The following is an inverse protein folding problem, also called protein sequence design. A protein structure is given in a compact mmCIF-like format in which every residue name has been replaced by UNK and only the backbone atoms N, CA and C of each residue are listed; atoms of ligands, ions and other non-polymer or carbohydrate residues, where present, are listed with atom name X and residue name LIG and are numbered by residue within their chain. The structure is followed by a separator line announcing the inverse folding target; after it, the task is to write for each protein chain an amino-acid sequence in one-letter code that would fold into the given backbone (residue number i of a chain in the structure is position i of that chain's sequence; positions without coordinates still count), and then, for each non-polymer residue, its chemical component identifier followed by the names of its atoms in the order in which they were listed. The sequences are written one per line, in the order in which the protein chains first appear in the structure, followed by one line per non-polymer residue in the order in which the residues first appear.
data_IF_766212984962
#
_entry.id   IF_766212984962
#
_cell.length_a   1.000
_cell.length_b   1.000
_cell.length_c   1.000
_cell.angle_alpha   90.00
_cell.angle_beta   90.00
_cell.angle_gamma   90.00
#
_symmetry.space_group_name_H-M   'P 1'
#
loop_
_entity.id
_entity.type
_entity.pdbx_description
1 polymer ?
#
# COMPACT_ATOMS: atom_id res chain seq x y z
N UNK A 1 -71.35 -44.15 37.70
CA UNK A 1 -70.03 -44.56 36.69
C UNK A 1 -68.73 -43.42 37.40
N UNK A 2 -67.81 -44.25 37.80
CA UNK A 2 -66.99 -46.05 37.21
C UNK A 2 -65.84 -45.37 36.75
N UNK A 3 -64.61 -45.75 37.91
CA UNK A 3 -62.94 -45.96 37.30
C UNK A 3 -62.38 -45.22 37.79
N UNK A 4 -61.54 -45.31 38.66
CA UNK A 4 -60.17 -45.42 38.71
C UNK A 4 -59.14 -45.76 38.03
N UNK A 5 -57.78 -45.36 38.18
CA UNK A 5 -55.95 -45.84 37.95
C UNK A 5 -56.03 -45.22 36.39
N UNK A 6 -54.53 -45.34 35.82
CA UNK A 6 -52.72 -45.69 36.52
C UNK A 6 -52.34 -45.54 35.92
N UNK A 7 -50.75 -45.46 36.09
CA UNK A 7 -49.43 -45.43 35.05
C UNK A 7 -49.26 -44.19 33.90
N UNK A 8 -48.14 -43.45 34.44
CA UNK A 8 -47.09 -43.90 34.09
C UNK A 8 -46.22 -44.08 32.72
N UNK A 9 -44.81 -43.92 32.03
CA UNK A 9 -43.62 -43.49 32.72
C UNK A 9 -42.85 -42.37 32.24
N UNK A 10 -41.45 -42.26 32.61
CA UNK A 10 -40.65 -41.08 32.00
C UNK A 10 -40.22 -41.68 30.70
N UNK A 11 -39.58 -40.72 29.91
CA UNK A 11 -38.23 -40.71 29.06
C UNK A 11 -37.85 -39.35 28.62
N UNK A 12 -36.55 -39.30 28.76
CA UNK A 12 -35.45 -38.89 28.40
C UNK A 12 -35.51 -38.37 27.42
N UNK A 13 -34.91 -36.83 27.12
CA UNK A 13 -34.29 -35.92 25.81
C UNK A 13 -32.69 -35.53 26.36
N UNK A 14 -31.77 -36.08 26.52
CA UNK A 14 -30.22 -36.15 26.19
C UNK A 14 -29.80 -34.59 26.41
N UNK A 15 -29.12 -34.09 26.89
CA UNK A 15 -28.02 -32.92 26.52
C UNK A 15 -27.43 -32.54 25.22
N UNK A 16 -27.72 -32.45 24.66
CA UNK A 16 -26.74 -31.64 23.39
C UNK A 16 -25.61 -30.39 24.05
N UNK A 17 -24.48 -31.59 23.96
CA UNK A 17 -23.15 -30.50 24.48
C UNK A 17 -22.71 -30.31 23.34
N UNK A 18 -22.96 -28.90 23.22
CA UNK A 18 -22.82 -27.68 21.94
C UNK A 18 -21.17 -28.04 22.26
N UNK A 19 -20.16 -28.47 21.67
CA UNK A 19 -19.11 -28.40 21.44
C UNK A 19 -18.41 -27.32 20.35
N UNK A 20 -18.02 -25.86 21.41
CA UNK A 20 -17.64 -24.75 20.37
C UNK A 20 -16.26 -25.32 19.89
N UNK A 21 -16.50 -24.55 18.52
CA UNK A 21 -15.25 -24.81 17.72
C UNK A 21 -14.02 -24.24 18.25
N UNK A 22 -13.39 -25.94 18.20
CA UNK A 22 -11.28 -25.64 18.87
C UNK A 22 -10.72 -24.25 18.41
N UNK A 23 -10.47 -23.60 19.05
CA UNK A 23 -9.18 -22.72 18.60
C UNK A 23 -8.65 -23.28 17.66
N UNK A 24 -8.44 -22.68 16.83
CA UNK A 24 -7.31 -22.46 15.60
C UNK A 24 -6.09 -22.29 16.66
N UNK A 25 -5.17 -22.95 16.65
CA UNK A 25 -4.03 -22.99 17.51
C UNK A 25 -3.24 -22.15 16.39
N UNK A 26 -3.09 -20.71 16.03
CA UNK A 26 -2.24 -20.06 15.25
C UNK A 26 -0.73 -20.61 15.42
N UNK A 27 -0.30 -20.92 14.06
CA UNK A 27 1.34 -21.27 13.99
C UNK A 27 2.36 -19.96 14.60
N UNK A 28 3.09 -20.88 14.82
CA UNK A 28 4.16 -20.10 15.67
C UNK A 28 4.47 -18.99 14.60
N UNK A 29 4.82 -17.68 14.93
CA UNK A 29 5.24 -16.59 13.86
C UNK A 29 6.65 -16.85 13.82
N UNK A 30 7.22 -17.52 14.25
CA UNK A 30 9.06 -18.00 13.71
C UNK A 30 9.48 -18.46 12.81
N UNK A 31 8.57 -19.12 11.66
CA UNK A 31 9.83 -19.50 10.15
C UNK A 31 9.45 -17.98 9.31
N UNK A 32 8.52 -16.95 9.73
CA UNK A 32 8.66 -15.78 8.82
C UNK A 32 9.42 -14.65 9.30
N UNK A 33 9.72 -14.72 10.68
CA UNK A 33 11.26 -14.31 11.21
C UNK A 33 12.19 -14.37 10.80
N UNK A 34 12.47 -15.92 10.39
CA UNK A 34 13.83 -16.97 9.61
C UNK A 34 14.38 -16.29 8.37
N UNK A 35 12.82 -15.96 7.75
CA UNK A 35 13.18 -15.54 6.16
C UNK A 35 14.47 -14.23 6.05
N UNK A 36 15.34 -14.31 5.32
CA UNK A 36 16.31 -13.98 4.56
C UNK A 36 15.39 -11.91 4.36
N UNK A 37 14.88 -12.01 3.61
CA UNK A 37 13.74 -10.57 3.53
C UNK A 37 13.71 -10.05 4.36
N UNK A 38 13.17 -10.87 5.39
CA UNK A 38 12.27 -10.01 6.79
C UNK A 38 13.63 -9.95 7.55
N UNK A 39 14.64 -10.48 7.27
CA UNK A 39 15.94 -10.14 8.68
C UNK A 39 16.36 -8.83 7.70
N UNK A 40 16.55 -8.62 6.36
CA UNK A 40 17.11 -7.68 5.71
C UNK A 40 16.38 -6.36 6.14
N UNK A 41 15.25 -5.80 5.92
CA UNK A 41 14.07 -5.32 5.63
C UNK A 41 14.20 -5.17 7.95
N UNK A 42 13.87 -5.63 8.84
CA UNK A 42 14.35 -5.53 9.64
C UNK A 42 15.48 -4.46 10.44
N UNK A 43 16.24 -4.84 9.38
CA UNK A 43 18.12 -4.35 9.81
C UNK A 43 18.08 -3.48 9.33
N UNK A 44 17.77 -2.80 8.56
CA UNK A 44 17.81 -1.79 7.35
C UNK A 44 16.77 -0.82 8.30
N UNK A 45 15.39 -0.90 8.42
CA UNK A 45 14.76 -0.12 9.44
C UNK A 45 15.45 0.37 10.29
N UNK A 46 16.07 -0.83 11.72
CA UNK A 46 16.98 -0.41 12.25
C UNK A 46 18.35 0.98 12.22
N UNK A 47 18.66 0.37 10.89
CA UNK A 47 19.80 1.63 10.13
C UNK A 47 18.99 3.28 10.09
N UNK A 48 18.05 2.99 9.57
CA UNK A 48 17.82 4.21 9.14
C UNK A 48 16.78 5.10 10.24
N UNK A 49 16.61 3.95 11.17
CA UNK A 49 15.73 5.12 12.22
C UNK A 49 16.39 6.38 13.34
N UNK A 50 17.65 6.39 13.25
CA UNK A 50 18.11 7.26 13.82
C UNK A 50 18.15 8.69 12.61
N UNK A 51 17.47 8.41 11.47
CA UNK A 51 17.87 9.28 10.49
C UNK A 51 16.24 9.84 10.37
N UNK A 52 15.32 9.18 10.61
CA UNK A 52 13.93 9.63 10.49
C UNK A 52 13.38 11.30 10.07
N UNK A 53 14.37 11.91 10.72
CA UNK A 53 13.88 13.65 10.82
C UNK A 53 14.66 13.80 9.26
N UNK A 54 15.58 12.91 8.89
CA UNK A 54 16.01 13.46 7.57
C UNK A 54 14.57 13.14 6.27
N UNK A 55 15.02 14.14 5.47
CA UNK A 55 14.03 14.05 4.67
C UNK A 55 14.26 13.45 3.39
N UNK A 56 15.53 13.00 2.79
CA UNK A 56 16.57 12.57 2.03
C UNK A 56 17.56 11.50 1.84
N UNK A 57 17.75 10.55 1.37
CA UNK A 57 18.97 9.89 1.02
C UNK A 57 19.79 9.74 0.00
N UNK A 58 20.71 10.19 0.36
CA UNK A 58 21.82 10.76 -0.73
C UNK A 58 22.22 9.54 -1.64
N UNK A 59 22.57 9.29 -2.86
CA UNK A 59 23.51 8.53 -3.38
C UNK A 59 24.29 7.94 -2.65
N UNK A 60 24.88 8.78 -2.05
CA UNK A 60 26.51 7.66 -0.97
C UNK A 60 26.07 7.36 0.20
N UNK A 61 24.70 6.97 0.32
CA UNK A 61 24.23 6.03 1.39
C UNK A 61 23.56 4.88 1.07
N UNK A 62 22.87 5.11 -0.47
CA UNK A 62 22.35 3.76 -1.01
C UNK A 62 23.36 2.71 -1.06
N UNK A 63 24.86 2.97 -1.12
CA UNK A 63 25.97 1.70 -0.90
C UNK A 63 26.26 1.20 0.58
N UNK A 64 26.09 2.33 1.24
CA UNK A 64 26.09 1.40 3.14
C UNK A 64 24.54 0.84 3.27
N UNK A 65 23.70 1.38 2.73
CA UNK A 65 22.44 0.57 2.91
C UNK A 65 21.90 -0.46 1.99
N UNK A 66 23.07 -0.74 0.83
CA UNK A 66 22.51 -1.57 -0.23
C UNK A 66 21.46 -1.54 -1.01
N UNK A 67 21.15 -0.41 -1.25
CA UNK A 67 20.25 0.10 -2.13
C UNK A 67 20.84 0.49 -3.53
N UNK A 68 19.98 -0.25 -4.81
CA UNK A 68 20.30 0.06 -6.10
C UNK A 68 18.93 0.66 -7.00
N UNK A 69 19.65 1.91 -7.19
CA UNK A 69 18.25 2.69 -7.60
C UNK A 69 18.62 2.72 -9.42
N UNK A 70 17.43 2.51 -9.87
CA UNK A 70 17.15 2.58 -11.20
C UNK A 70 16.00 3.42 -11.45
N UNK A 71 16.58 3.64 -13.27
CA UNK A 71 15.12 4.62 -14.01
C UNK A 71 13.96 3.73 -14.15
N UNK A 72 12.62 4.14 -13.43
CA UNK A 72 11.01 3.58 -14.00
C UNK A 72 10.67 4.80 -15.47
N UNK A 73 10.51 4.15 -16.35
CA UNK A 73 9.73 4.83 -17.61
C UNK A 73 7.98 4.65 -17.58
N UNK A 74 7.99 6.15 -17.47
CA UNK A 74 6.47 6.32 -17.08
C UNK A 74 5.86 6.93 -18.04
N UNK A 75 5.93 6.74 -19.72
CA UNK A 75 5.22 6.87 -20.91
C UNK A 75 3.78 5.95 -20.84
N UNK A 76 3.24 7.00 -21.22
CA UNK A 76 2.10 6.33 -22.09
C UNK A 76 1.99 5.08 -22.69
N UNK A 77 3.11 5.24 -23.87
CA UNK A 77 3.05 3.56 -24.49
C UNK A 77 3.76 2.44 -23.76
N UNK A 78 4.39 2.76 -22.50
CA UNK A 78 4.63 1.14 -21.45
C UNK A 78 3.11 0.63 -21.35
N UNK A 79 3.29 -0.30 -21.65
CA UNK A 79 2.78 -1.69 -20.87
C UNK A 79 3.12 -2.55 -19.89
N UNK A 80 4.45 -1.81 -19.45
CA UNK A 80 5.15 -2.49 -18.73
C UNK A 80 5.12 -1.87 -17.55
N UNK A 81 4.89 -1.66 -16.38
CA UNK A 81 5.00 -1.13 -15.10
C UNK A 81 6.25 -1.11 -14.45
N UNK A 82 7.62 -1.02 -15.18
CA UNK A 82 8.94 -2.05 -14.24
C UNK A 82 8.38 -3.32 -14.63
N UNK A 83 9.46 -4.18 -13.52
CA UNK A 83 9.10 -5.59 -13.82
C UNK A 83 7.63 -6.39 -13.23
N UNK A 84 7.13 -6.04 -12.42
CA UNK A 84 5.82 -6.36 -11.42
C UNK A 84 4.64 -5.66 -11.53
N UNK A 85 4.74 -4.94 -12.81
CA UNK A 85 3.13 -4.67 -13.29
C UNK A 85 2.62 -4.76 -14.35
N UNK A 86 1.64 -5.15 -15.31
CA UNK A 86 1.24 -4.72 -16.80
C UNK A 86 0.04 -3.01 -16.53
N UNK A 87 0.68 -2.53 -17.11
CA UNK A 87 0.01 -1.49 -17.05
C UNK A 87 -1.14 -1.49 -17.92
N UNK A 88 -2.83 -0.91 -17.79
CA UNK A 88 -3.40 -0.62 -18.51
C UNK A 88 -3.30 0.22 -19.78
N UNK A 89 -3.77 -0.11 -20.69
CA UNK A 89 -3.89 0.44 -22.07
C UNK A 89 -4.24 1.82 -21.63
N UNK A 90 -3.90 3.03 -22.64
CA UNK A 90 -4.40 3.80 -22.70
C UNK A 90 -6.19 4.22 -23.27
N UNK A 91 -6.71 3.20 -23.92
CA UNK A 91 -8.03 2.83 -24.01
C UNK A 91 -8.86 2.44 -22.82
N UNK A 92 -8.65 1.15 -22.45
CA UNK A 92 -8.77 0.49 -20.88
C UNK A 92 -9.17 1.87 -19.94
N UNK A 93 -7.83 2.88 -19.87
CA UNK A 93 -8.25 3.82 -18.54
C UNK A 93 -9.15 5.30 -19.37
N UNK A 94 -9.30 4.93 -20.56
CA UNK A 94 -10.63 6.41 -20.99
C UNK A 94 -11.69 5.25 -20.36
N UNK A 95 -12.06 3.98 -20.81
CA UNK A 95 -13.46 3.14 -20.65
C UNK A 95 -13.18 3.31 -18.97
N UNK A 96 -12.78 3.29 -18.42
CA UNK A 96 -12.48 3.41 -17.12
C UNK A 96 -12.89 4.74 -16.57
N UNK A 97 -12.30 5.92 -17.20
CA UNK A 97 -12.47 6.85 -16.85
C UNK A 97 -13.83 7.68 -16.79
N UNK A 98 -14.30 6.74 -18.19
CA UNK A 98 -16.09 7.02 -18.75
C UNK A 98 -16.94 6.63 -17.28
N UNK A 99 -16.55 5.23 -17.39
CA UNK A 99 -17.22 4.82 -16.50
C UNK A 99 -17.12 5.01 -15.22
N UNK A 100 -16.34 5.31 -14.41
CA UNK A 100 -16.50 5.93 -12.92
C UNK A 100 -16.91 7.73 -13.19
N UNK A 101 -16.40 8.07 -14.29
CA UNK A 101 -17.23 9.70 -13.98
C UNK A 101 -15.90 10.74 -13.46
N UNK A 102 -14.53 10.15 -14.11
CA UNK A 102 -13.69 10.87 -13.71
C UNK A 102 -13.80 12.55 -14.16
N UNK A 103 -14.24 12.88 -15.54
CA UNK A 103 -15.13 13.91 -15.34
C UNK A 103 -15.79 15.45 -14.76
N UNK A 104 -16.01 14.30 -13.78
CA UNK A 104 -17.12 14.98 -13.10
C UNK A 104 -16.78 15.27 -10.97
N UNK A 105 -15.65 14.67 -11.20
CA UNK A 105 -14.96 14.48 -9.62
C UNK A 105 -14.90 16.25 -9.95
N UNK A 106 -15.83 17.08 -8.80
CA UNK A 106 -15.60 18.10 -8.05
C UNK A 106 -14.00 18.57 -7.99
N UNK A 107 -13.17 19.75 -8.19
CA UNK A 107 -11.80 20.10 -7.28
C UNK A 107 -12.32 20.46 -5.88
N UNK A 108 -11.64 20.17 -5.19
CA UNK A 108 -11.61 19.88 -3.76
C UNK A 108 -11.52 21.05 -3.06
N UNK A 109 -11.68 21.15 -1.78
CA UNK A 109 -12.41 22.59 -1.36
C UNK A 109 -10.69 22.73 -0.58
N UNK A 110 -10.26 23.72 -0.95
CA UNK A 110 -8.46 24.15 -0.61
C UNK A 110 -8.97 24.42 1.06
N UNK A 111 -8.09 23.66 1.57
CA UNK A 111 -7.36 24.60 3.30
C UNK A 111 -6.00 25.10 3.45
N UNK A 112 -5.68 26.06 2.91
CA UNK A 112 -4.64 26.90 3.05
C UNK A 112 -3.52 26.67 4.41
N UNK A 113 -4.43 26.38 5.51
CA UNK A 113 -3.90 26.50 6.63
C UNK A 113 -3.11 24.68 7.18
N UNK A 114 -3.03 24.01 5.78
CA UNK A 114 -2.56 22.58 6.82
C UNK A 114 -1.65 22.60 6.13
N UNK A 115 -0.83 21.96 6.80
CA UNK A 115 1.00 21.97 6.38
C UNK A 115 1.41 21.13 5.33
N UNK A 116 0.78 20.32 4.65
CA UNK A 116 0.42 19.66 3.38
C UNK A 116 -0.44 19.91 2.25
N UNK A 117 -0.99 21.36 2.80
CA UNK A 117 -2.14 22.24 1.48
C UNK A 117 -1.83 21.60 0.22
N UNK A 118 -0.35 21.93 -0.83
CA UNK A 118 -0.88 21.30 -1.84
C UNK A 118 -0.56 20.00 -2.28
N UNK A 119 -0.17 19.20 -1.56
CA UNK A 119 0.13 17.88 -1.37
C UNK A 119 -1.01 16.86 -1.24
N UNK A 120 -2.04 17.47 -0.02
CA UNK A 120 -3.25 17.25 0.52
C UNK A 120 -4.06 16.96 -0.55
N UNK A 121 -4.32 18.44 -0.98
CA UNK A 121 -5.27 18.82 -1.67
C UNK A 121 -4.98 18.02 -3.40
N UNK A 122 -4.14 17.71 -3.95
CA UNK A 122 -3.55 16.90 -4.46
C UNK A 122 -4.18 14.91 -4.10
N UNK A 123 -3.66 14.67 -3.19
CA UNK A 123 -4.13 13.38 -2.81
C UNK A 123 -5.56 13.45 -2.63
N UNK A 124 -6.11 14.57 -2.52
CA UNK A 124 -7.81 13.99 -2.45
C UNK A 124 -8.36 14.04 -3.70
N UNK A 125 -7.68 14.83 -4.53
CA UNK A 125 -8.07 14.58 -6.09
C UNK A 125 -8.04 13.16 -6.32
N UNK A 126 -7.19 12.88 -6.21
CA UNK A 126 -6.65 11.05 -6.56
C UNK A 126 -7.09 10.60 -5.77
N UNK A 127 -8.18 10.42 -4.22
CA UNK A 127 -8.62 9.89 -3.57
C UNK A 127 -9.88 9.29 -4.37
N UNK A 128 -10.61 10.30 -4.52
CA UNK A 128 -11.76 10.51 -5.06
C UNK A 128 -11.49 9.87 -6.70
N UNK A 129 -11.27 10.01 -7.02
CA UNK A 129 -10.72 8.43 -8.55
C UNK A 129 -10.63 7.39 -8.05
N UNK A 130 -9.84 6.81 -6.74
CA UNK A 130 -9.76 5.58 -6.29
C UNK A 130 -11.07 5.17 -5.56
N UNK A 131 -11.68 6.35 -5.09
CA UNK A 131 -12.82 5.94 -4.26
C UNK A 131 -14.08 5.35 -5.02
N UNK A 132 -13.83 5.99 -6.16
CA UNK A 132 -15.36 5.80 -7.27
C UNK A 132 -14.71 4.19 -7.89
N UNK A 133 -13.53 4.10 -8.21
CA UNK A 133 -13.17 2.57 -8.61
C UNK A 133 -13.57 1.63 -7.29
N UNK A 134 -13.19 1.62 -6.35
CA UNK A 134 -13.37 1.22 -4.71
C UNK A 134 -14.96 0.64 -4.36
N UNK A 135 -15.67 1.79 -4.81
CA UNK A 135 -17.36 1.19 -4.73
C UNK A 135 -18.09 0.06 -5.93
N UNK A 136 -17.15 -0.06 -6.72
CA UNK A 136 -17.70 -1.08 -7.87
C UNK A 136 -16.96 -1.96 -8.16
N UNK A 137 -15.74 -2.61 -6.92
CA UNK A 137 -15.54 -3.90 -7.17
C UNK A 137 -14.50 -3.77 -8.11
N UNK A 138 -13.18 -3.15 -7.60
CA UNK A 138 -11.78 -3.52 -8.45
C UNK A 138 -10.81 -3.46 -7.32
N UNK A 139 -11.12 -2.81 -6.07
CA UNK A 139 -10.15 -2.69 -5.30
C UNK A 139 -10.33 -3.99 -3.72
N UNK A 140 -9.88 -4.49 -3.22
CA UNK A 140 -10.21 -5.10 -2.28
C UNK A 140 -10.14 -4.48 -0.67
N UNK A 141 -9.75 -3.50 -0.50
CA UNK A 141 -9.16 -3.55 0.57
C UNK A 141 -8.03 -1.85 0.39
N UNK A 142 -8.69 -0.94 1.44
CA UNK A 142 -8.26 0.21 1.17
C UNK A 142 -7.94 0.75 2.69
N UNK A 143 -7.00 0.21 3.26
CA UNK A 143 -6.40 0.53 4.53
C UNK A 143 -5.65 2.05 4.62
N UNK A 144 -6.22 3.08 5.21
CA UNK A 144 -5.37 3.92 6.03
C UNK A 144 -4.58 3.73 6.93
N UNK A 145 -3.46 3.95 6.75
CA UNK A 145 -2.50 4.36 7.99
C UNK A 145 -2.71 5.64 8.58
N UNK A 146 -4.22 5.49 9.75
CA UNK A 146 -4.27 6.33 10.01
C UNK A 146 -3.84 6.34 11.74
N UNK A 147 -2.70 7.52 12.05
CA UNK A 147 -2.53 7.57 13.28
C UNK A 147 -3.99 7.69 14.64
N UNK A 148 -3.80 6.52 15.51
CA UNK A 148 -4.52 7.00 16.35
C UNK A 148 -4.27 7.47 17.71
N UNK A 149 -4.20 9.10 17.96
CA UNK A 149 -4.25 8.75 19.31
C UNK A 149 -4.07 8.15 20.58
N UNK A 150 -3.28 7.77 21.65
CA UNK A 150 -3.36 6.84 22.69
C UNK A 150 -4.83 6.24 22.57
N UNK A 151 -5.61 7.81 22.83
CA UNK A 151 -6.91 7.27 23.93
C UNK A 151 -8.13 6.69 22.63
N UNK A 152 -7.67 5.89 21.14
CA UNK A 152 -8.61 5.90 20.49
C UNK A 152 -8.49 4.05 20.27
N UNK A 153 -9.29 3.35 21.30
CA UNK A 153 -9.58 1.75 21.10
C UNK A 153 -9.74 1.21 19.08
N UNK A 154 -8.09 0.28 19.36
CA UNK A 154 -8.94 -1.18 18.67
C UNK A 154 -9.29 -0.91 16.93
N UNK A 155 -7.97 -0.48 16.29
CA UNK A 155 -8.40 -1.29 14.87
C UNK A 155 -6.81 -1.57 14.32
N UNK A 156 -6.24 -2.68 13.63
CA UNK A 156 -4.68 -3.14 13.22
C UNK A 156 -4.57 -1.70 12.11
N UNK A 157 -3.80 -1.02 12.59
CA UNK A 157 -2.85 0.02 12.15
C UNK A 157 -1.70 0.02 12.64
N UNK A 158 -0.72 -0.13 11.89
CA UNK A 158 0.61 0.10 11.74
C UNK A 158 1.21 1.49 12.05
N UNK A 159 0.66 2.08 12.98
CA UNK A 159 0.83 3.53 13.43
C UNK A 159 2.24 3.81 13.77
N UNK A 160 2.95 4.83 13.21
CA UNK A 160 4.57 5.07 13.78
C UNK A 160 4.06 6.96 13.28
N UNK A 161 4.32 7.96 14.20
CA UNK A 161 5.05 8.82 13.81
C UNK A 161 5.11 9.86 14.97
N UNK A 162 6.17 10.28 15.04
CA UNK A 162 6.94 11.39 16.14
C UNK A 162 6.40 12.87 15.50
N UNK A 163 5.95 13.42 16.69
CA UNK A 163 5.00 14.85 15.61
C UNK A 163 5.83 16.04 15.16
N UNK A 164 6.72 15.53 14.38
CA UNK A 164 7.72 16.48 13.98
C UNK A 164 7.94 15.76 12.12
N UNK A 165 7.11 14.62 11.83
CA UNK A 165 7.45 13.98 10.77
C UNK A 165 7.02 14.91 9.34
N UNK A 166 8.08 14.96 8.25
CA UNK A 166 7.51 15.77 7.49
C UNK A 166 6.47 15.10 6.39
N UNK A 167 5.96 13.94 6.61
CA UNK A 167 5.67 12.92 5.52
C UNK A 167 4.43 11.94 6.15
N UNK A 168 3.70 11.03 5.71
CA UNK A 168 2.58 10.48 5.63
C UNK A 168 1.97 9.39 4.90
N UNK A 169 1.78 8.58 5.20
CA UNK A 169 1.27 7.44 4.53
C UNK A 169 -0.52 7.45 4.15
N UNK A 170 -0.96 7.72 2.87
CA UNK A 170 -2.31 8.37 3.01
C UNK A 170 -3.10 7.20 2.73
N UNK A 171 -2.68 6.39 1.37
CA UNK A 171 -3.60 5.19 1.62
C UNK A 171 -2.46 3.89 0.82
N UNK A 172 -2.51 2.47 1.57
CA UNK A 172 -2.54 1.34 1.08
C UNK A 172 -3.83 0.91 -0.01
N UNK A 173 -3.53 0.29 -0.67
CA UNK A 173 -4.51 -0.70 -1.90
C UNK A 173 -3.66 -1.98 -2.35
N UNK A 174 -4.41 -2.79 -1.83
CA UNK A 174 -4.41 -4.39 -2.03
C UNK A 174 -4.58 -4.58 -3.31
N UNK A 175 -4.48 -5.08 -4.46
CA UNK A 175 -5.25 -5.57 -5.83
C UNK A 175 -5.69 -6.91 -5.23
N UNK A 176 -6.75 -7.20 -5.87
CA UNK A 176 -7.75 -7.86 -6.03
C UNK A 176 -7.26 -9.59 -5.81
N UNK A 177 -6.39 -9.97 -6.58
CA UNK A 177 -5.41 -11.13 -6.55
C UNK A 177 -4.53 -11.31 -5.83
N UNK A 178 -4.65 -12.18 -4.40
CA UNK A 178 -3.76 -12.16 -3.55
C UNK A 178 -2.69 -13.16 -3.98
N UNK A 179 -3.03 -14.06 -4.94
CA UNK A 179 -1.63 -14.60 -5.96
C UNK A 179 -0.68 -14.61 -6.01
N UNK A 180 -0.31 -12.97 -5.87
CA UNK A 180 0.69 -12.35 -6.22
C UNK A 180 0.79 -11.21 -4.89
N UNK A 181 2.41 -11.20 -4.63
CA UNK A 181 2.68 -10.43 -3.11
C UNK A 181 2.76 -8.70 -3.50
N UNK A 182 1.95 -8.24 -4.27
CA UNK A 182 1.81 -7.02 -4.17
C UNK A 182 1.45 -5.68 -3.45
N UNK A 183 1.39 -4.70 -3.49
CA UNK A 183 1.37 -3.77 -2.62
C UNK A 183 1.65 -2.08 -2.74
N UNK A 184 0.70 -1.61 -2.81
CA UNK A 184 0.69 0.22 -3.85
C UNK A 184 0.27 0.74 -2.15
N UNK A 185 1.13 2.00 -2.06
CA UNK A 185 0.62 3.13 -1.11
C UNK A 185 0.94 4.44 -2.03
N UNK A 186 0.84 5.33 -1.70
CA UNK A 186 0.34 6.64 -1.89
C UNK A 186 0.97 7.66 -0.48
N UNK A 187 2.23 8.44 -0.76
CA UNK A 187 3.32 9.06 0.10
C UNK A 187 2.49 10.56 -0.06
N UNK A 188 2.42 11.43 1.29
CA UNK A 188 2.24 12.77 1.20
C UNK A 188 3.05 13.04 1.63
N UNK A 189 4.12 14.23 1.03
CA UNK A 189 5.20 14.43 1.43
C UNK A 189 5.01 16.17 1.70
N UNK A 190 5.89 17.04 2.66
CA UNK A 190 6.29 18.39 2.99
C UNK A 190 7.41 18.66 2.22
N UNK A 191 8.10 18.10 2.34
CA UNK A 191 9.28 18.49 1.48
C UNK A 191 9.50 17.91 0.38
N UNK A 192 10.49 18.55 -0.80
CA UNK A 192 10.26 18.47 -2.18
C UNK A 192 11.31 17.56 -2.47
N UNK A 193 10.37 16.99 -3.56
CA UNK A 193 11.56 15.76 -4.78
C UNK A 193 12.37 16.34 -5.38
N UNK A 194 13.79 15.33 -4.92
CA UNK A 194 14.78 15.86 -5.59
C UNK A 194 15.22 14.67 -6.62
N UNK A 195 15.61 14.83 -7.74
CA UNK A 195 15.95 13.76 -9.01
C UNK A 195 17.27 12.96 -8.80
N UNK A 196 18.36 13.41 -7.96
CA UNK A 196 19.29 12.30 -7.58
C UNK A 196 19.08 11.86 -5.81
N UNK A 197 17.86 11.92 -5.31
CA UNK A 197 17.81 11.24 -4.14
C UNK A 197 16.60 10.90 -4.34
N UNK A 198 16.64 9.41 -3.23
CA UNK A 198 15.24 9.03 -2.37
C UNK A 198 14.48 9.61 -1.51
N UNK A 199 13.22 9.69 -1.34
CA UNK A 199 12.73 9.91 -0.19
C UNK A 199 13.26 9.44 0.89
N UNK A 200 13.66 9.89 2.20
CA UNK A 200 13.54 8.81 3.44
C UNK A 200 12.48 7.62 3.82
N UNK A 201 11.34 8.58 3.24
CA UNK A 201 9.81 7.73 3.57
C UNK A 201 9.32 6.79 2.49
N UNK A 202 10.11 7.01 1.46
CA UNK A 202 9.84 6.14 0.00
C UNK A 202 10.45 4.77 0.47
N UNK A 203 11.68 4.57 0.98
CA UNK A 203 12.74 3.58 1.80
C UNK A 203 12.12 3.03 2.40
N UNK A 204 11.98 4.13 3.78
CA UNK A 204 10.83 3.07 4.59
C UNK A 204 10.29 2.87 4.81
N UNK A 205 8.74 3.14 3.72
CA UNK A 205 7.42 2.75 3.39
C UNK A 205 7.48 1.23 2.47
N UNK A 206 8.34 0.96 1.80
CA UNK A 206 8.93 -0.20 1.02
C UNK A 206 9.04 -1.37 1.69
N UNK A 207 9.91 -0.91 2.73
CA UNK A 207 10.45 -2.11 3.70
C UNK A 207 9.30 -2.67 5.07
N UNK A 208 8.91 -1.24 5.34
CA UNK A 208 7.86 -1.21 6.68
C UNK A 208 6.41 -2.02 5.44
N UNK A 209 6.06 -2.02 4.39
CA UNK A 209 5.08 -2.43 3.44
C UNK A 209 5.25 -4.04 3.07
N UNK A 210 6.68 -4.65 2.79
CA UNK A 210 7.12 -5.53 2.49
C UNK A 210 6.94 -7.00 3.82
N UNK A 211 7.01 -6.18 4.87
CA UNK A 211 7.21 -7.23 6.30
C UNK A 211 5.65 -7.04 6.90
N UNK A 212 4.63 -6.03 6.23
CA UNK A 212 3.31 -6.26 6.72
C UNK A 212 2.42 -7.32 5.40
N UNK A 213 2.94 -7.20 4.45
CA UNK A 213 2.96 -8.18 3.39
C UNK A 213 2.83 -9.71 4.38
N UNK A 214 4.50 -9.51 4.45
CA UNK A 214 4.92 -11.09 4.81
C UNK A 214 3.96 -11.65 6.09
N UNK A 215 3.32 -10.67 6.99
CA UNK A 215 2.72 -10.78 8.09
C UNK A 215 1.50 -11.94 7.57
N UNK A 216 0.79 -11.97 6.52
CA UNK A 216 -0.01 -12.64 5.88
C UNK A 216 0.29 -13.42 5.65
N UNK A 217 -0.52 -14.96 5.98
CA UNK A 217 0.11 -16.10 5.96
C UNK A 217 -0.08 -16.56 4.52
N UNK A 218 -1.02 -16.36 4.13
CA UNK A 218 -0.93 -16.44 2.64
C UNK A 218 -0.11 -16.15 1.66
N UNK A 219 0.54 -15.17 2.20
CA UNK A 219 1.36 -14.41 0.70
C UNK A 219 2.90 -14.43 2.13
N UNK A 220 3.03 -15.35 3.20
CA UNK A 220 4.66 -15.81 3.34
C UNK A 220 5.13 -16.48 3.05
N UNK A 221 4.60 -17.44 1.82
CA UNK A 221 5.49 -18.32 0.71
C UNK A 221 6.30 -17.33 -0.40
N UNK A 222 6.32 -16.15 -0.54
CA UNK A 222 7.00 -15.07 -1.17
C UNK A 222 8.33 -14.61 -0.77
N UNK A 223 9.16 -14.53 -1.65
CA UNK A 223 10.88 -14.30 -1.43
C UNK A 223 10.82 -12.76 -1.98
N UNK A 224 10.38 -12.41 -2.52
CA UNK A 224 10.03 -11.17 -3.41
C UNK A 224 8.73 -10.78 -3.08
N UNK A 225 8.67 -9.15 -2.83
CA UNK A 225 7.35 -8.58 -2.35
C UNK A 225 7.34 -6.97 -3.07
N UNK A 226 7.14 -7.11 -4.00
CA UNK A 226 7.16 -5.40 -5.08
C UNK A 226 6.24 -4.59 -4.40
N UNK A 227 6.59 -3.35 -4.27
CA UNK A 227 5.56 -2.00 -3.76
C UNK A 227 6.09 -1.07 -4.46
N UNK A 228 4.57 -0.65 -4.60
CA UNK A 228 4.80 0.54 -5.97
C UNK A 228 4.04 1.60 -4.72
N UNK A 229 5.24 2.77 -4.92
CA UNK A 229 4.68 4.45 -3.77
C UNK A 229 4.77 5.38 -5.03
N UNK A 230 3.57 6.07 -4.75
CA UNK A 230 3.66 6.96 -5.24
C UNK A 230 3.57 8.35 -4.38
N UNK A 231 4.46 8.85 -4.70
CA UNK A 231 4.66 10.12 -3.78
C UNK A 231 4.44 11.67 -4.02
N UNK A 232 3.57 11.95 -3.86
CA UNK A 232 3.28 13.41 -3.72
C UNK A 232 3.79 14.58 -2.91
N UNK A 233 4.19 15.41 -3.60
CA UNK A 233 4.95 16.54 -2.63
C UNK A 233 4.74 18.14 -3.26
N UNK A 234 3.79 18.93 -3.01
CA UNK A 234 3.45 19.85 -3.63
C UNK A 234 2.90 19.89 -4.89
N UNK A 235 2.80 20.76 -5.45
CA UNK A 235 2.12 19.98 -7.07
C UNK A 235 2.80 19.48 -7.56
N UNK A 236 3.62 18.28 -7.11
CA UNK A 236 4.55 17.56 -8.22
C UNK A 236 4.20 16.03 -7.82
N UNK A 237 4.51 14.92 -8.06
CA UNK A 237 4.79 13.58 -7.91
C UNK A 237 5.93 12.68 -8.52
N UNK A 238 6.62 12.08 -7.86
CA UNK A 238 6.84 10.78 -8.33
C UNK A 238 6.31 8.91 -8.17
N UNK A 239 6.73 8.25 -8.96
CA UNK A 239 6.26 7.08 -8.47
C UNK A 239 8.01 6.43 -8.90
N UNK A 240 7.59 5.41 -7.62
CA UNK A 240 8.66 4.49 -6.92
C UNK A 240 8.54 3.15 -6.84
N UNK A 241 9.61 1.85 -7.36
CA UNK A 241 8.66 0.93 -7.05
C UNK A 241 10.14 0.35 -6.72
N UNK A 242 9.90 -0.78 -5.62
CA UNK A 242 10.94 -0.96 -4.45
C UNK A 242 10.80 -2.77 -4.10
N UNK A 243 11.38 -3.21 -4.27
CA UNK A 243 11.89 -4.78 -3.56
C UNK A 243 12.53 -5.11 -2.88
N UNK A 244 12.71 -5.82 -1.29
CA UNK A 244 14.23 -6.65 -1.40
C UNK A 244 14.70 -8.17 -2.18
N UNK A 245 15.83 -8.27 -2.43
CA UNK A 245 16.29 -9.16 -2.88
C UNK A 245 16.60 -10.22 -1.51
N UNK A 246 16.11 -11.58 -0.81
CA UNK A 246 16.69 -12.22 -0.05
C UNK A 246 17.72 -12.83 -0.44
N UNK A 247 18.22 -12.90 -1.72
CA UNK A 247 19.55 -13.96 -2.04
C UNK A 247 20.85 -12.48 -2.29
N UNK A 248 20.47 -11.67 -2.47
CA UNK A 248 21.95 -10.81 -2.52
C UNK A 248 21.89 -9.62 -1.34
N UNK A 249 20.64 -9.33 -0.49
CA UNK A 249 20.37 -8.69 0.44
C UNK A 249 20.16 -6.85 0.27
N UNK A 250 20.08 -6.80 -1.24
CA UNK A 250 19.71 -5.68 -1.77
C UNK A 250 18.49 -4.95 -1.80
N UNK A 251 18.18 -3.37 -1.60
CA UNK A 251 16.44 -3.21 -1.89
C UNK A 251 16.72 -2.40 -3.29
N UNK A 252 16.01 -2.88 -4.07
CA UNK A 252 16.87 -2.23 -5.34
C UNK A 252 15.19 -2.16 -5.54
N UNK A 253 15.56 -0.14 -6.22
CA UNK A 253 14.44 0.58 -6.15
C UNK A 253 14.59 0.75 -7.59
N UNK A 254 13.37 1.36 -8.65
CA UNK A 254 13.26 2.24 -9.68
C UNK A 254 12.69 3.35 -9.20
N UNK A 255 12.88 4.44 -9.68
CA UNK A 255 12.11 5.69 -9.88
C UNK A 255 12.16 6.27 -11.34
N UNK A 256 10.63 6.64 -10.96
CA UNK A 256 10.70 7.77 -12.21
C UNK A 256 11.55 9.46 -12.59
N UNK A 257 11.32 10.26 -13.26
CA UNK A 257 11.41 11.18 -12.84
C UNK A 257 10.62 12.28 -12.12
N UNK A 258 10.66 13.05 -11.74
CA UNK A 258 9.56 14.66 -11.50
C UNK A 258 8.36 14.97 -11.95
N UNK A 259 6.84 14.68 -12.08
CA UNK A 259 6.09 14.73 -12.69
C UNK A 259 5.63 16.18 -12.11
N UNK A 260 5.78 17.52 -12.69
CA UNK A 260 4.80 18.40 -12.20
C UNK A 260 3.45 18.44 -12.53
N UNK A 261 2.31 18.75 -11.57
CA UNK A 261 1.26 18.46 -11.82
C UNK A 261 0.79 19.72 -12.32
N UNK A 262 -0.08 19.66 -13.54
CA UNK A 262 -0.59 20.90 -14.50
C UNK A 262 -1.44 21.79 -13.67
N UNK A 263 -1.96 23.01 -13.78
CA UNK A 263 -2.74 23.62 -12.87
C UNK A 263 -3.88 24.24 -13.78
N UNK A 264 -3.72 23.60 -15.10
CA UNK A 264 -5.02 23.54 -16.29
C UNK A 264 -5.83 22.11 -15.96
N UNK A 265 -7.09 21.90 -16.18
CA UNK A 265 -7.97 21.20 -16.15
C UNK A 265 -7.46 19.67 -16.79
N UNK A 266 -7.34 19.90 -17.91
CA UNK A 266 -6.56 18.90 -19.16
C UNK A 266 -5.66 18.16 -18.57
N UNK A 267 -4.46 19.02 -18.20
CA UNK A 267 -3.28 18.09 -17.78
C UNK A 267 -3.62 17.62 -16.74
N UNK A 268 -3.87 18.21 -15.55
CA UNK A 268 -4.23 17.96 -14.21
C UNK A 268 -4.83 16.05 -14.33
N UNK A 269 -6.03 16.33 -15.58
CA UNK A 269 -6.63 15.25 -15.55
C UNK A 269 -5.78 13.85 -16.27
N UNK A 270 -4.89 14.12 -17.07
CA UNK A 270 -4.10 13.27 -17.51
C UNK A 270 -2.99 12.54 -16.65
N UNK A 271 -2.63 13.57 -15.93
CA UNK A 271 -1.85 13.00 -14.95
C UNK A 271 -2.80 12.22 -13.68
N UNK A 272 -3.64 13.03 -13.25
CA UNK A 272 -4.45 12.09 -12.66
C UNK A 272 -4.72 10.63 -12.77
N UNK A 273 -4.83 10.45 -14.48
CA UNK A 273 -5.22 8.99 -15.15
C UNK A 273 -4.21 8.20 -14.97
N UNK A 274 -2.71 8.86 -15.35
CA UNK A 274 -1.85 8.56 -15.04
C UNK A 274 -1.45 7.50 -13.57
N UNK A 275 -1.52 8.26 -12.93
CA UNK A 275 -1.17 8.31 -11.10
C UNK A 275 -2.29 6.76 -10.98
N UNK A 276 -3.64 7.31 -11.47
CA UNK A 276 -4.71 6.26 -11.56
C UNK A 276 -3.95 4.37 -11.77
N UNK A 277 -3.41 4.77 -13.22
CA UNK A 277 -3.01 3.34 -13.97
C UNK A 277 -2.07 2.73 -13.03
N UNK A 278 -1.04 3.53 -12.74
CA UNK A 278 0.18 2.60 -11.74
C UNK A 278 -1.35 1.89 -10.61
N UNK A 279 -1.76 2.55 -9.89
CA UNK A 279 -2.53 2.09 -8.67
C UNK A 279 -3.17 1.21 -8.74
N UNK A 280 -3.56 1.05 -10.06
CA UNK A 280 -4.41 -0.18 -10.03
C UNK A 280 -4.49 -1.15 -11.68
N UNK A 281 -2.72 -0.82 -11.47
CA UNK A 281 -2.38 -1.66 -12.17
C UNK A 281 -2.58 -3.07 -12.20
N UNK A 282 -2.10 -4.06 -12.87
CA UNK A 282 -2.20 -5.92 -12.87
C UNK A 282 -0.81 -6.15 -12.16
N UNK A 283 -1.16 -6.64 -10.89
CA UNK A 283 0.42 -7.23 -10.65
C UNK A 283 0.83 -8.60 -11.59
N UNK A 284 1.66 -8.54 -11.85
CA UNK A 284 2.73 -9.60 -12.95
C UNK A 284 4.41 -10.36 -11.93
N UNK A 285 4.44 -11.82 -12.33
CA UNK A 285 5.72 -11.91 -11.70
C UNK A 285 6.51 -11.68 -13.70
N UNK A 286 7.98 -11.29 -13.26
CA UNK A 286 8.94 -11.14 -13.90
C UNK A 286 8.82 -12.42 -14.91
N UNK A 287 8.22 -12.34 -16.19
CA UNK A 287 8.55 -13.46 -17.00
C UNK A 287 10.07 -14.02 -16.63
N UNK A 288 10.34 -15.66 -16.19
CA UNK A 288 11.57 -15.43 -16.01
C UNK A 288 12.48 -15.69 -17.43
N UNK A 289 13.21 -14.68 -17.62
CA UNK A 289 14.03 -14.90 -18.91
C UNK A 289 15.40 -15.79 -18.54
#
# INVERSE_FOLDING_TARGET
MSRTRSAGPVSTTTGSQNTMPSHQTSQPLEPVLQKPIVKIALKLLRQLRPNIAQLHIDSQNWTQLHITCSKLDLSWKSENGGDFLRLKTPQQMQQIASQYGFDHVSDPSRDPDHPFHDSRHMADHLNRHLFAISHDAYLVDCSRWICQHPDGLMARKLGYYPADCQWKVDYILDVKDASLPHTNCTLIEAGKLEENKLMFSEVWSILMLTLNCLRNPQKERYEVVPVTVVTISGPTFRIVQGYIDGKTGSVNIRKSGIVPIGSDKKTMKEQMMLLVRWLIAEPVWPSRH
#
